data_IF_180612676963
#
_entry.id   IF_180612676963
#
_cell.length_a   1.000
_cell.length_b   1.000
_cell.length_c   1.000
_cell.angle_alpha   90.00
_cell.angle_beta   90.00
_cell.angle_gamma   90.00
#
_symmetry.space_group_name_H-M   'P 1'
#
loop_
_entity.id
_entity.type
_entity.pdbx_description
1 polymer ?
#
# COMPACT_ATOMS: atom_id res chain seq x y z
N UNK A 1 -22.97 -27.26 -6.68
CA UNK A 1 -22.34 -28.42 -6.57
C UNK A 1 -23.16 -29.01 -4.63
N UNK A 2 -23.67 -29.68 -4.30
CA UNK A 2 -24.13 -29.92 -3.13
C UNK A 2 -23.08 -30.85 -2.38
N UNK A 3 -22.09 -30.16 -1.27
CA UNK A 3 -21.01 -30.89 -0.56
C UNK A 3 -21.90 -31.38 0.87
N UNK A 4 -23.11 -31.05 1.34
CA UNK A 4 -23.72 -30.95 2.61
C UNK A 4 -23.02 -30.15 4.02
N UNK A 5 -22.23 -29.19 3.22
CA UNK A 5 -21.60 -28.14 4.19
C UNK A 5 -22.06 -26.66 3.45
N UNK A 6 -22.50 -26.22 4.10
CA UNK A 6 -23.44 -24.85 3.88
C UNK A 6 -22.41 -23.71 3.41
N UNK A 7 -21.47 -23.62 4.25
CA UNK A 7 -20.06 -22.80 4.10
C UNK A 7 -19.26 -23.00 2.58
N UNK A 8 -19.75 -24.61 2.57
CA UNK A 8 -18.89 -24.89 1.01
C UNK A 8 -19.51 -24.70 -0.43
N UNK A 9 -20.92 -24.57 -0.46
CA UNK A 9 -21.66 -24.59 -0.79
C UNK A 9 -22.23 -23.50 -1.37
N UNK A 10 -22.31 -22.59 -0.55
CA UNK A 10 -22.14 -20.86 -0.04
C UNK A 10 -20.99 -20.34 -1.52
N UNK A 11 -19.78 -21.06 -1.29
CA UNK A 11 -18.70 -20.24 -2.27
C UNK A 11 -18.12 -21.05 -3.09
N UNK A 12 -18.77 -22.51 -3.53
CA UNK A 12 -19.07 -22.56 -4.64
C UNK A 12 -19.71 -22.70 -5.78
N UNK A 13 -20.96 -22.27 -4.96
CA UNK A 13 -22.02 -21.75 -6.05
C UNK A 13 -22.44 -20.42 -6.24
N UNK A 14 -21.14 -20.01 -5.85
CA UNK A 14 -21.11 -18.13 -6.21
C UNK A 14 -21.52 -17.54 -7.31
N UNK A 15 -21.77 -17.94 -8.51
CA UNK A 15 -22.05 -17.99 -9.87
C UNK A 15 -21.02 -17.66 -10.82
N UNK A 16 -19.67 -18.03 -10.31
CA UNK A 16 -18.60 -18.47 -10.93
C UNK A 16 -18.08 -16.65 -11.94
N UNK A 17 -17.85 -16.83 -12.86
CA UNK A 17 -17.52 -15.65 -14.00
C UNK A 17 -18.93 -14.38 -13.92
N UNK A 18 -19.96 -15.22 -13.98
CA UNK A 18 -20.92 -14.20 -14.24
C UNK A 18 -20.90 -13.52 -12.78
N UNK A 19 -20.81 -14.02 -11.74
CA UNK A 19 -20.80 -13.29 -10.58
C UNK A 19 -20.51 -11.76 -10.29
N UNK A 20 -18.92 -12.02 -10.87
CA UNK A 20 -17.15 -10.94 -10.95
C UNK A 20 -17.62 -10.10 -12.14
N UNK A 21 -18.52 -10.03 -12.90
CA UNK A 21 -18.50 -9.28 -14.48
C UNK A 21 -18.91 -8.19 -14.12
N UNK A 22 -19.77 -7.70 -12.90
CA UNK A 22 -20.19 -6.61 -12.33
C UNK A 22 -18.76 -5.65 -11.75
N UNK A 23 -17.93 -6.39 -11.15
CA UNK A 23 -16.54 -6.18 -10.44
C UNK A 23 -15.25 -6.07 -11.21
N UNK A 24 -15.21 -6.92 -12.41
CA UNK A 24 -14.29 -6.26 -13.64
C UNK A 24 -14.72 -5.31 -14.58
N UNK A 25 -15.96 -5.03 -14.39
CA UNK A 25 -16.35 -3.86 -15.07
C UNK A 25 -15.85 -2.59 -14.61
N UNK A 26 -16.38 -3.02 -12.80
CA UNK A 26 -15.35 -1.74 -11.93
C UNK A 26 -13.96 -1.30 -12.20
N UNK A 27 -13.48 -2.44 -12.23
CA UNK A 27 -11.62 -2.14 -11.86
C UNK A 27 -11.67 -1.70 -13.22
N UNK A 28 -12.03 -2.07 -14.60
CA UNK A 28 -11.79 -1.53 -15.94
C UNK A 28 -11.96 -0.31 -16.27
N UNK A 29 -13.16 0.25 -15.27
CA UNK A 29 -13.20 1.56 -15.47
C UNK A 29 -12.01 2.39 -14.67
N UNK A 30 -11.97 1.83 -13.32
CA UNK A 30 -11.30 2.30 -12.48
C UNK A 30 -9.36 2.32 -12.58
N UNK A 31 -9.02 1.31 -13.73
CA UNK A 31 -7.72 1.50 -14.29
C UNK A 31 -7.77 2.52 -15.38
N UNK A 32 -8.70 2.59 -16.17
CA UNK A 32 -9.35 3.63 -17.25
C UNK A 32 -8.63 5.15 -16.78
N UNK A 33 -9.19 5.04 -15.67
CA UNK A 33 -9.40 6.80 -14.54
C UNK A 33 -8.11 7.16 -14.20
N UNK A 34 -7.87 6.21 -13.52
CA UNK A 34 -6.03 6.16 -13.12
C UNK A 34 -5.09 6.34 -14.07
N UNK A 35 -5.48 5.40 -15.60
CA UNK A 35 -4.23 5.77 -16.43
C UNK A 35 -4.36 7.28 -16.43
N UNK A 36 -5.54 7.88 -17.39
CA UNK A 36 -5.86 9.24 -17.47
C UNK A 36 -5.54 10.16 -16.39
N UNK A 37 -5.31 9.65 -15.40
CA UNK A 37 -4.62 10.86 -14.08
C UNK A 37 -2.92 10.56 -14.02
N UNK A 38 -2.65 9.89 -14.55
CA UNK A 38 -1.79 9.34 -14.71
C UNK A 38 -0.63 10.20 -15.65
N UNK A 39 -1.15 9.96 -16.77
CA UNK A 39 -0.84 10.51 -18.33
C UNK A 39 -0.56 11.95 -18.02
N UNK A 40 -1.88 12.92 -17.11
CA UNK A 40 -2.25 14.56 -16.95
C UNK A 40 -0.97 14.32 -15.87
N UNK A 41 -0.26 14.03 -15.21
CA UNK A 41 0.61 13.40 -14.71
C UNK A 41 0.18 14.77 -13.17
N UNK A 42 -1.25 14.46 -12.98
CA UNK A 42 -1.89 15.45 -11.97
C UNK A 42 -1.60 14.85 -10.48
N UNK A 43 -0.70 13.91 -10.16
CA UNK A 43 -0.76 13.07 -9.00
C UNK A 43 0.83 14.06 -8.97
N UNK A 44 1.48 13.24 -9.50
CA UNK A 44 3.13 14.16 -9.73
C UNK A 44 2.77 15.52 -9.27
N UNK A 45 1.93 16.09 -9.57
CA UNK A 45 1.89 18.02 -9.95
C UNK A 45 1.63 18.22 -8.48
N UNK A 46 0.59 17.74 -7.98
CA UNK A 46 -0.01 17.98 -6.61
C UNK A 46 1.06 17.79 -5.12
N UNK A 47 1.70 16.17 -5.61
CA UNK A 47 2.70 15.95 -4.59
C UNK A 47 4.19 16.10 -4.59
N UNK A 48 4.33 16.62 -5.92
CA UNK A 48 6.13 16.68 -6.13
C UNK A 48 6.42 17.95 -5.41
N UNK A 49 5.62 18.76 -5.01
CA UNK A 49 6.10 19.77 -3.77
C UNK A 49 6.49 19.87 -2.66
N UNK A 50 5.57 18.31 -2.13
CA UNK A 50 6.16 17.70 -0.56
C UNK A 50 7.56 16.92 -0.52
N UNK A 51 7.98 16.57 -1.80
CA UNK A 51 9.63 15.95 -1.42
C UNK A 51 10.70 16.86 -1.12
N UNK A 52 10.20 17.90 -1.67
CA UNK A 52 11.29 18.69 -1.73
C UNK A 52 11.57 19.27 -0.38
N UNK A 53 10.34 19.38 0.61
CA UNK A 53 10.03 19.73 2.26
C UNK A 53 10.60 19.04 3.10
N UNK A 54 10.96 17.69 2.25
CA UNK A 54 11.48 16.32 3.47
C UNK A 54 12.99 16.38 3.82
N UNK A 55 13.41 16.13 5.11
CA UNK A 55 14.69 16.64 5.37
C UNK A 55 15.16 15.34 5.99
N UNK A 56 14.24 14.61 6.90
CA UNK A 56 14.19 13.64 7.69
C UNK A 56 14.05 12.45 7.37
N UNK A 57 14.41 11.29 7.59
CA UNK A 57 14.22 10.01 7.22
C UNK A 57 12.66 9.77 7.62
N UNK A 58 12.34 10.07 8.88
CA UNK A 58 11.20 9.73 9.41
C UNK A 58 10.21 10.39 8.81
N UNK A 59 10.36 11.70 8.11
CA UNK A 59 8.96 12.61 7.33
C UNK A 59 9.30 11.90 5.93
N UNK A 60 10.21 11.51 5.27
CA UNK A 60 10.11 10.68 4.10
C UNK A 60 9.13 9.44 4.22
N UNK A 61 9.52 8.69 5.44
CA UNK A 61 8.26 7.76 5.74
C UNK A 61 7.38 8.07 5.41
N UNK A 62 6.82 9.24 6.52
CA UNK A 62 5.70 9.63 6.58
C UNK A 62 4.57 9.70 6.00
N UNK A 63 5.61 10.75 4.61
CA UNK A 63 4.96 11.08 3.60
C UNK A 63 4.50 10.09 2.42
N UNK A 64 5.66 9.14 2.12
CA UNK A 64 5.55 8.39 1.73
C UNK A 64 4.36 7.27 1.66
N UNK A 65 4.20 6.85 3.15
CA UNK A 65 2.72 5.95 3.45
C UNK A 65 1.68 7.11 3.25
N UNK A 66 1.12 8.42 3.32
CA UNK A 66 0.39 8.73 2.80
C UNK A 66 -0.06 9.70 1.57
N UNK A 67 1.29 9.17 0.71
CA UNK A 67 1.12 9.60 -1.09
C UNK A 67 0.67 8.23 -1.23
N UNK A 68 1.00 7.32 -0.98
CA UNK A 68 0.09 5.83 -1.24
C UNK A 68 -1.21 5.58 -0.67
N UNK A 69 -1.61 6.36 0.22
CA UNK A 69 -2.73 5.91 0.79
C UNK A 69 -3.61 7.24 -0.03
N UNK A 70 -2.97 8.25 -0.38
CA UNK A 70 -3.77 8.87 -1.50
C UNK A 70 -4.08 8.88 -2.58
N UNK A 71 -2.88 7.85 -3.46
CA UNK A 71 -2.94 7.57 -4.55
C UNK A 71 -4.23 6.41 -4.77
N UNK A 72 -4.45 5.48 -3.73
CA UNK A 72 -5.10 4.21 -4.02
C UNK A 72 -6.17 4.90 -3.90
N UNK A 73 -6.41 5.82 -2.89
CA UNK A 73 -7.42 6.10 -2.86
C UNK A 73 -7.78 7.10 -4.00
N UNK A 74 -7.39 7.84 -4.89
CA UNK A 74 -7.49 8.43 -5.73
C UNK A 74 -7.94 7.41 -7.09
N UNK A 75 -6.46 7.31 -7.16
CA UNK A 75 -6.41 6.43 -8.77
C UNK A 75 -7.28 4.66 -8.53
N UNK A 76 -8.32 4.18 -7.67
CA UNK A 76 -8.90 3.31 -7.42
C UNK A 76 -7.79 1.75 -7.36
N UNK A 77 -6.82 1.86 -7.50
CA UNK A 77 -6.07 0.87 -8.05
C UNK A 77 -4.50 0.72 -7.34
N UNK A 78 -4.45 -0.51 -6.69
CA UNK A 78 -2.89 -0.99 -5.84
C UNK A 78 -2.01 -0.80 -6.32
N UNK A 79 -2.00 -1.27 -7.82
CA UNK A 79 -0.73 -1.17 -8.66
C UNK A 79 -0.38 0.45 -9.09
N UNK A 80 -1.30 1.22 -9.25
CA UNK A 80 -0.74 2.34 -9.37
C UNK A 80 -0.60 3.16 -8.36
N UNK A 81 -1.13 2.68 -7.34
CA UNK A 81 -0.87 3.62 -6.11
C UNK A 81 0.46 3.31 -4.92
N UNK A 82 1.49 1.98 -5.63
CA UNK A 82 2.54 1.70 -5.40
C UNK A 82 3.87 2.03 -6.47
N UNK A 83 3.15 1.63 -7.94
CA UNK A 83 4.44 2.50 -8.52
C UNK A 83 4.44 3.80 -9.01
N UNK A 84 3.53 4.88 -8.82
CA UNK A 84 3.79 6.15 -8.97
C UNK A 84 4.31 7.26 -7.42
N UNK A 85 4.30 6.54 -6.46
CA UNK A 85 5.21 6.79 -5.00
C UNK A 85 6.06 6.28 -4.77
N UNK A 86 6.40 4.83 -5.89
CA UNK A 86 7.61 4.23 -5.85
C UNK A 86 8.96 4.99 -6.41
N UNK A 87 7.97 5.45 -7.73
CA UNK A 87 9.10 5.76 -8.59
C UNK A 87 9.58 7.01 -8.42
N UNK A 88 8.66 8.21 -7.78
CA UNK A 88 8.97 9.76 -7.19
C UNK A 88 9.65 9.91 -5.83
N UNK A 89 9.76 8.50 -4.89
CA UNK A 89 10.46 8.94 -4.11
C UNK A 89 11.85 7.93 -3.79
N UNK A 90 12.19 7.08 -4.71
CA UNK A 90 13.37 6.13 -5.36
C UNK A 90 14.57 7.07 -4.96
N UNK A 91 14.85 7.84 -5.98
CA UNK A 91 16.26 9.14 -5.64
C UNK A 91 16.06 9.68 -3.85
N UNK A 92 15.08 10.18 -3.75
CA UNK A 92 15.19 10.56 -2.63
C UNK A 92 15.41 9.77 -1.01
N UNK A 93 15.66 8.34 -0.89
CA UNK A 93 15.45 7.13 -0.64
C UNK A 93 17.06 6.92 -0.63
N UNK A 94 17.51 6.96 -1.67
CA UNK A 94 18.98 6.88 -2.12
C UNK A 94 19.81 7.85 -1.51
N UNK A 95 19.51 9.22 -2.01
CA UNK A 95 20.23 10.34 -1.56
C UNK A 95 20.11 10.09 0.20
N UNK A 96 19.36 9.83 0.94
CA UNK A 96 18.91 10.00 2.33
C UNK A 96 20.08 8.30 3.14
N UNK A 97 20.64 7.68 2.13
CA UNK A 97 21.52 6.84 2.03
C UNK A 97 20.06 5.56 2.95
N UNK A 98 19.08 5.85 2.52
CA UNK A 98 18.42 4.00 3.34
C UNK A 98 17.84 3.32 2.33
N UNK A 99 17.55 2.10 2.10
CA UNK A 99 17.85 0.87 1.47
C UNK A 99 16.54 0.80 0.60
N UNK A 100 16.72 0.39 -0.51
CA UNK A 100 15.11 0.17 -1.47
C UNK A 100 14.34 -0.88 -0.23
N UNK A 101 14.96 -1.76 0.35
CA UNK A 101 13.84 -2.48 0.94
C UNK A 101 13.37 -1.53 1.84
N UNK A 102 13.74 -0.44 2.08
CA UNK A 102 12.56 0.32 3.25
C UNK A 102 11.85 0.92 2.54
N UNK A 103 12.04 1.12 0.91
CA UNK A 103 10.80 2.04 -0.20
C UNK A 103 9.33 1.36 0.20
N UNK A 104 10.41 -0.06 -0.15
CA UNK A 104 9.48 -1.21 -0.50
C UNK A 104 8.02 -1.51 0.84
N UNK A 105 8.76 -1.68 1.98
CA UNK A 105 8.36 -2.13 3.10
C UNK A 105 7.50 -0.89 3.81
N UNK A 106 7.62 0.98 3.22
CA UNK A 106 6.84 1.95 3.73
C UNK A 106 5.77 2.15 2.50
N UNK A 107 5.99 1.67 1.51
CA UNK A 107 4.86 1.44 0.84
C UNK A 107 3.48 0.48 0.80
N UNK A 108 4.28 -1.27 1.24
CA UNK A 108 3.08 -2.16 1.69
C UNK A 108 2.24 -1.36 3.32
N UNK A 109 3.27 -0.95 3.83
CA UNK A 109 2.93 -0.44 5.15
C UNK A 109 1.54 0.67 4.93
N UNK A 110 1.80 1.37 4.00
CA UNK A 110 1.16 2.50 3.28
C UNK A 110 -0.41 1.95 1.80
N UNK A 111 0.24 1.20 0.97
CA UNK A 111 -0.55 1.02 0.17
C UNK A 111 -0.93 -0.05 -0.07
N UNK A 112 -0.25 -1.32 0.13
CA UNK A 112 -1.45 -2.44 0.03
C UNK A 112 -1.99 -2.80 1.07
N UNK A 113 -1.57 -2.41 2.27
CA UNK A 113 -2.80 -2.73 3.33
C UNK A 113 -4.16 -1.62 3.12
N UNK A 114 -3.75 -0.59 2.58
CA UNK A 114 -5.23 0.36 2.80
C UNK A 114 -6.27 -0.17 1.61
N UNK A 115 -5.40 -0.76 0.56
CA UNK A 115 -6.43 -0.63 -0.51
C UNK A 115 -7.89 -1.55 -0.32
N UNK A 116 -7.59 -2.73 0.39
CA UNK A 116 -8.84 -3.45 0.71
C UNK A 116 -9.73 -2.40 1.59
N UNK A 117 -9.62 -1.48 2.09
CA UNK A 117 -10.56 -0.55 2.50
C UNK A 117 -11.22 0.28 1.86
N UNK A 118 -10.65 0.97 0.79
CA UNK A 118 -11.77 1.91 -0.12
C UNK A 118 -12.63 1.23 -0.93
N UNK A 119 -13.49 1.49 -0.85
CA UNK A 119 -14.93 1.13 -1.48
C UNK A 119 -14.70 0.59 -2.58
N UNK A 120 -14.25 1.74 -3.40
CA UNK A 120 -13.93 1.91 -4.71
C UNK A 120 -12.76 1.21 -5.91
N UNK A 121 -11.94 0.91 -4.65
CA UNK A 121 -10.64 0.35 -5.49
C UNK A 121 -11.11 -1.24 -5.59
N UNK A 122 -10.11 -1.58 -6.40
CA UNK A 122 -10.08 -2.72 -7.17
C UNK A 122 -9.83 -4.17 -6.11
N UNK A 123 -9.57 -3.92 -4.96
CA UNK A 123 -9.48 -4.54 -3.76
C UNK A 123 -10.81 -4.75 -2.95
N UNK A 124 -10.73 -3.53 -2.62
CA UNK A 124 -12.47 -3.16 -1.82
C UNK A 124 -13.45 -4.14 -2.53
N UNK A 125 -13.59 -4.04 -3.69
CA UNK A 125 -14.88 -4.50 -4.70
C UNK A 125 -14.86 -5.77 -4.65
N UNK A 126 -13.71 -6.34 -5.16
CA UNK A 126 -13.46 -7.66 -4.81
C UNK A 126 -13.62 -8.55 -3.72
N UNK A 127 -13.31 -8.05 -2.44
CA UNK A 127 -13.52 -8.67 -1.03
C UNK A 127 -15.14 -8.10 -0.70
N UNK A 128 -15.67 -7.12 -1.20
CA UNK A 128 -17.13 -6.84 -0.89
C UNK A 128 -17.93 -7.99 -1.84
N UNK A 129 -17.37 -7.95 -2.85
CA UNK A 129 -18.43 -9.22 -3.85
C UNK A 129 -18.31 -10.38 -3.35
N UNK A 130 -16.87 -10.97 -2.52
CA UNK A 130 -16.70 -12.57 -1.95
C UNK A 130 -17.41 -12.53 -0.60
N UNK A 131 -16.93 -11.51 0.19
CA UNK A 131 -17.70 -11.45 1.39
C UNK A 131 -19.48 -11.11 1.45
N UNK A 132 -19.91 -10.83 0.53
CA UNK A 132 -21.25 -10.64 0.46
C UNK A 132 -21.58 -9.33 1.05
N UNK A 133 -20.64 -8.21 1.96
CA UNK A 133 -20.78 -7.38 2.36
C UNK A 133 -20.26 -6.35 2.31
N UNK A 134 -21.09 -5.30 2.17
CA UNK A 134 -20.09 -3.76 1.97
C UNK A 134 -18.76 -3.46 2.78
N UNK A 135 -17.90 -2.60 1.98
CA UNK A 135 -16.48 -2.22 2.24
C UNK A 135 -16.92 -2.12 3.49
N UNK A 136 -17.21 -0.75 4.05
CA UNK A 136 -18.00 -0.48 5.00
C UNK A 136 -18.05 -1.37 6.67
N UNK A 137 -18.69 -2.42 6.37
CA UNK A 137 -19.25 -3.18 7.34
C UNK A 137 -18.41 -4.35 7.87
N UNK A 138 -17.24 -4.36 7.14
CA UNK A 138 -15.73 -5.36 7.81
C UNK A 138 -14.77 -4.12 8.31
N UNK A 139 -14.50 -3.13 7.33
CA UNK A 139 -13.60 -2.24 7.97
C UNK A 139 -13.53 -2.03 9.41
N UNK A 140 -14.28 -1.92 10.34
CA UNK A 140 -14.05 -1.88 11.93
C UNK A 140 -13.12 -2.89 12.31
N UNK A 141 -13.64 -4.36 11.80
CA UNK A 141 -13.08 -5.74 12.03
C UNK A 141 -11.65 -6.18 11.11
N UNK A 142 -11.05 -5.17 10.42
CA UNK A 142 -9.53 -5.50 10.09
C UNK A 142 -8.84 -4.34 10.63
N UNK A 143 -8.55 -4.75 11.73
CA UNK A 143 -7.44 -4.31 12.70
C UNK A 143 -6.07 -3.91 12.35
N UNK A 144 -5.21 -5.42 11.07
CA UNK A 144 -4.21 -5.00 10.79
C UNK A 144 -4.23 -4.20 9.82
N UNK A 145 -4.65 -3.79 8.90
CA UNK A 145 -5.06 -2.78 7.83
C UNK A 145 -4.72 -1.07 8.62
N UNK A 146 -5.28 -1.23 9.65
CA UNK A 146 -5.73 -0.09 10.10
C UNK A 146 -4.50 0.39 11.11
N UNK A 147 -3.99 -0.56 12.03
CA UNK A 147 -3.33 -0.15 13.19
C UNK A 147 -1.94 -0.30 12.15
N UNK A 148 -1.22 -1.19 11.68
CA UNK A 148 -0.52 -1.42 10.46
C UNK A 148 0.53 0.11 10.26
N UNK A 149 -0.27 0.68 9.22
CA UNK A 149 0.47 2.00 9.03
C UNK A 149 0.94 3.63 10.14
N UNK A 150 -0.48 3.31 11.28
CA UNK A 150 0.06 4.17 12.23
C UNK A 150 1.06 3.33 13.08
N UNK A 151 1.33 2.14 13.45
CA UNK A 151 2.05 1.41 14.29
C UNK A 151 3.67 1.97 13.55
N UNK A 152 3.62 1.64 11.84
CA UNK A 152 4.62 2.14 10.59
C UNK A 152 5.43 3.40 11.31
N UNK A 153 4.38 4.35 11.56
CA UNK A 153 4.51 5.85 11.55
C UNK A 153 5.36 6.16 12.86
N UNK A 154 4.89 5.01 14.10
CA UNK A 154 5.44 5.23 15.41
C UNK A 154 6.36 4.66 15.58
N UNK A 155 6.94 3.53 14.79
CA UNK A 155 7.97 3.36 15.12
C UNK A 155 9.31 4.31 14.32
N UNK A 156 8.79 4.50 12.91
CA UNK A 156 9.93 5.57 12.35
C UNK A 156 9.65 6.97 13.13
N UNK A 157 8.92 7.48 13.93
CA UNK A 157 9.09 8.41 15.23
C UNK A 157 9.94 8.02 15.84
N UNK A 158 10.34 7.17 16.52
CA UNK A 158 11.35 6.43 17.55
C UNK A 158 12.49 6.09 16.91
N UNK A 159 12.80 6.06 15.25
CA UNK A 159 14.30 6.15 14.38
C UNK A 159 14.56 4.42 14.45
N UNK A 160 13.26 3.97 14.82
CA UNK A 160 13.24 2.35 14.77
C UNK A 160 13.23 1.44 13.63
N UNK A 161 13.84 0.59 13.21
CA UNK A 161 14.03 -0.44 12.53
C UNK A 161 13.95 -0.17 10.86
N UNK A 162 14.94 1.33 10.95
CA UNK A 162 15.61 2.10 9.77
C UNK A 162 16.65 1.54 9.26
N UNK A 163 16.10 0.69 7.63
CA UNK A 163 17.36 -0.01 6.87
C UNK A 163 17.89 0.91 6.56
N UNK A 164 19.19 1.02 6.61
CA UNK A 164 20.29 1.85 5.85
C UNK A 164 20.52 1.10 4.47
N UNK A 165 21.18 1.46 3.18
CA UNK A 165 21.85 1.46 2.33
C UNK A 165 22.78 0.55 2.57
N UNK A 166 23.78 0.72 3.64
CA UNK A 166 25.36 0.01 3.88
C UNK A 166 24.74 -1.47 5.07
N UNK A 167 23.46 -1.76 5.00
CA UNK A 167 23.22 -3.04 5.51
C UNK A 167 22.73 -2.77 7.13
N UNK A 168 23.27 -1.73 7.66
CA UNK A 168 22.93 -1.43 8.42
C UNK A 168 21.20 -1.21 8.94
N UNK A 169 20.98 -1.72 10.23
CA UNK A 169 19.52 -1.29 10.62
C UNK A 169 19.82 -0.72 12.08
N UNK A 170 18.57 0.53 12.15
CA UNK A 170 18.59 0.91 13.37
C UNK A 170 17.69 -0.56 14.84
N UNK A 171 18.32 0.00 15.61
CA UNK A 171 17.02 -1.48 16.73
C UNK A 171 16.07 -0.54 17.18
N UNK A 172 15.19 -1.34 18.13
CA UNK A 172 14.18 -0.94 18.97
C UNK A 172 14.45 0.29 19.62
N UNK A 173 15.51 0.85 19.77
CA UNK A 173 15.78 2.20 20.50
C UNK A 173 16.36 3.18 19.55
N UNK A 174 16.22 3.23 18.45
CA UNK A 174 17.36 4.18 17.32
C UNK A 174 18.87 3.92 17.51
N UNK A 175 19.32 3.05 18.03
CA UNK A 175 20.77 2.85 18.48
C UNK A 175 20.67 2.55 16.33
N UNK A 176 21.85 2.38 15.85
CA UNK A 176 22.72 1.80 14.57
C UNK A 176 23.14 0.44 15.24
N UNK A 177 22.56 -0.38 14.45
CA UNK A 177 23.18 -2.57 14.67
C UNK A 177 23.90 -2.30 13.54
N UNK A 178 25.20 -2.59 13.37
CA UNK A 178 25.79 -3.35 11.86
C UNK A 178 25.22 -4.44 12.03
N UNK A 179 23.95 -4.63 11.51
CA UNK A 179 23.61 -6.04 10.97
C UNK A 179 23.95 -6.65 9.56
N UNK A 180 24.80 -7.96 9.92
CA UNK A 180 24.75 -8.54 8.40
C UNK A 180 23.71 -9.18 7.98
N UNK A 181 23.17 -8.44 6.63
CA UNK A 181 21.83 -8.80 5.96
C UNK A 181 22.48 -9.32 5.08
N UNK A 182 22.39 -10.67 4.80
CA UNK A 182 22.22 -11.86 3.97
C UNK A 182 21.29 -11.48 3.15
N UNK A 183 21.86 -11.13 1.93
CA UNK A 183 21.47 -11.12 0.74
C UNK A 183 21.49 -9.65 -0.10
N UNK A 184 22.77 -8.81 0.42
CA UNK A 184 22.69 -7.91 -0.94
C UNK A 184 23.88 -8.47 -1.38
N UNK A 185 22.49 -8.06 -3.19
CA UNK A 185 23.86 -8.75 -4.33
C UNK A 185 24.86 -7.31 -4.46
N UNK A 186 25.83 -7.88 -4.67
CA UNK A 186 26.95 -7.17 -4.87
C UNK A 186 26.85 -6.24 -6.24
#
# INVERSE_FOLDING_TARGET
AETGNDLCDTLLNKGGMDAMLWTNNLVIVAVAFGGILQTVGAVESLLGGLIKKVRTPFQLIVVTILTSVFCITTMCDQYLGLIIPASMYKDKFDEMGLSRNMLSRTLEDGGTLWSPLVPWSSCGAYHSSILGVPTLSYLPFTFMNLINPIFAIITASFGSNILYADGSRTNIFGKLVKGSVAGAPK
#
